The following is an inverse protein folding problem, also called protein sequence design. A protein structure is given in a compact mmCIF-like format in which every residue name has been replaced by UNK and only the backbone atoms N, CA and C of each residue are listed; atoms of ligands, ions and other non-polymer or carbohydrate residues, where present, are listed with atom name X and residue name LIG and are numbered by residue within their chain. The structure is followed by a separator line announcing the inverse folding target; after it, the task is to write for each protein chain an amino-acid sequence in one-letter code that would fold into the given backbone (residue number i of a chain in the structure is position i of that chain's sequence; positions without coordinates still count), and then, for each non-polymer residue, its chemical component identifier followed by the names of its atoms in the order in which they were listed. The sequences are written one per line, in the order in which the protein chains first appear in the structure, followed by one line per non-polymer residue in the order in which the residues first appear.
data_IF_507116203709
#
_entry.id   IF_507116203709
#
_cell.length_a   1.000
_cell.length_b   1.000
_cell.length_c   1.000
_cell.angle_alpha   90.00
_cell.angle_beta   90.00
_cell.angle_gamma   90.00
#
_symmetry.space_group_name_H-M   'P 1'
#
loop_
_entity.id
_entity.type
_entity.pdbx_description
1 polymer ?
#
# COMPACT_ATOMS: atom_id res chain seq x y z
N UNK A 1 -2.29 19.90 -0.66
CA UNK A 1 -1.07 20.00 -1.36
C UNK A 1 0.09 20.23 -0.87
N UNK A 2 -0.26 21.66 0.04
CA UNK A 2 1.24 21.90 0.42
C UNK A 2 1.86 21.45 1.33
N UNK A 3 1.23 20.38 2.15
CA UNK A 3 2.14 19.58 2.81
C UNK A 3 2.66 18.39 2.18
N UNK A 4 2.70 17.85 0.83
CA UNK A 4 2.41 16.39 0.31
C UNK A 4 3.86 17.02 -0.59
N UNK A 5 4.17 18.62 -0.99
CA UNK A 5 5.21 19.03 -1.88
C UNK A 5 6.38 19.43 -0.96
N UNK A 6 6.29 19.23 0.69
CA UNK A 6 7.34 19.34 1.57
C UNK A 6 8.28 18.01 1.40
N UNK A 7 7.62 17.01 0.73
CA UNK A 7 8.31 15.36 0.62
C UNK A 7 8.93 15.57 -0.81
N UNK A 8 8.20 15.96 -2.02
CA UNK A 8 8.40 15.77 -3.28
C UNK A 8 7.29 16.38 -4.01
N UNK A 9 7.05 16.69 -5.43
CA UNK A 9 5.87 16.89 -6.23
C UNK A 9 5.39 15.72 -6.08
N UNK A 10 3.81 15.57 -6.19
CA UNK A 10 2.69 15.11 -6.46
C UNK A 10 2.47 14.14 -7.82
N UNK A 11 2.93 12.97 -7.73
CA UNK A 11 2.66 12.49 -8.73
C UNK A 11 1.06 12.26 -9.53
N UNK A 12 0.96 12.43 -10.92
CA UNK A 12 -0.08 12.18 -11.09
C UNK A 12 -0.39 10.81 -12.03
N UNK A 13 -1.35 9.66 -10.91
CA UNK A 13 -1.36 8.67 -11.04
C UNK A 13 -2.04 8.45 -12.08
N UNK A 14 -1.09 7.42 -13.26
CA UNK A 14 -2.00 7.35 -15.01
C UNK A 14 -3.67 6.53 -14.61
N UNK A 15 -3.37 5.07 -14.08
CA UNK A 15 -4.26 4.46 -13.98
C UNK A 15 -5.40 5.20 -12.88
N UNK A 16 -5.56 6.43 -12.35
CA UNK A 16 -6.84 6.42 -11.44
C UNK A 16 -7.58 7.32 -12.37
N UNK A 17 -8.62 7.64 -12.56
CA UNK A 17 -9.27 8.43 -13.00
C UNK A 17 -10.63 8.94 -12.27
N UNK A 18 -10.78 8.93 -11.15
CA UNK A 18 -11.57 9.93 -10.07
C UNK A 18 -10.82 11.05 -9.50
N UNK A 19 -10.50 12.08 -10.37
CA UNK A 19 -9.84 13.32 -9.87
C UNK A 19 -10.48 14.26 -8.83
N UNK A 20 -10.19 14.42 -8.25
CA UNK A 20 -10.59 16.28 -7.23
C UNK A 20 -11.13 16.90 -8.53
N UNK A 21 -12.34 17.56 -8.20
CA UNK A 21 -12.66 18.57 -9.38
C UNK A 21 -11.49 19.48 -9.05
N UNK A 22 -11.24 20.20 -8.23
CA UNK A 22 -9.92 21.40 -8.01
C UNK A 22 -8.63 21.19 -8.39
N UNK A 23 -8.50 20.00 -8.43
CA UNK A 23 -6.77 19.21 -8.31
C UNK A 23 -6.42 18.01 -9.74
N UNK A 24 -5.73 18.03 -9.91
CA UNK A 24 -5.56 16.41 -11.39
C UNK A 24 -4.76 15.62 -10.38
N UNK A 25 -4.32 16.32 -8.96
CA UNK A 25 -3.20 15.60 -8.51
C UNK A 25 -3.76 14.89 -6.83
N UNK A 26 -4.98 15.49 -6.69
CA UNK A 26 -5.59 14.40 -6.00
C UNK A 26 -7.10 13.82 -6.33
N UNK A 27 -7.37 12.21 -6.21
CA UNK A 27 -7.63 11.21 -6.47
C UNK A 27 -8.75 11.33 -5.49
N UNK A 28 -9.88 11.06 -5.73
CA UNK A 28 -11.43 10.84 -4.94
C UNK A 28 -11.33 9.55 -4.74
N UNK A 29 -11.85 9.14 -3.20
CA UNK A 29 -12.51 7.78 -4.05
C UNK A 29 -14.06 7.48 -2.74
N UNK A 30 -14.51 6.54 -2.99
CA UNK A 30 -15.81 5.87 -2.06
C UNK A 30 -15.47 5.25 -1.29
N UNK A 31 -16.20 4.62 -0.51
CA UNK A 31 -16.01 3.78 0.29
C UNK A 31 -17.02 2.30 -0.69
N UNK A 32 -18.20 2.92 -1.02
CA UNK A 32 -19.24 2.19 -1.84
C UNK A 32 -18.39 1.36 -3.53
N UNK A 33 -17.02 2.19 -3.99
CA UNK A 33 -16.22 1.47 -5.31
C UNK A 33 -15.24 1.47 -4.72
N UNK A 34 -14.37 1.65 -3.56
CA UNK A 34 -12.83 1.78 -3.88
C UNK A 34 -12.87 -0.03 -2.99
N UNK A 35 -11.99 -0.63 -3.42
CA UNK A 35 -11.80 -1.89 -2.55
C UNK A 35 -10.03 -2.05 -2.02
N UNK A 36 -9.88 -0.95 -1.34
CA UNK A 36 -8.28 -1.03 -0.49
C UNK A 36 -8.04 -1.91 0.78
N UNK A 37 -9.50 -3.01 0.70
CA UNK A 37 -9.42 -4.49 1.67
C UNK A 37 -8.52 -5.24 1.79
N UNK A 38 -7.20 -5.43 1.03
CA UNK A 38 -5.82 -5.97 0.58
C UNK A 38 -4.78 -5.10 1.27
N UNK A 39 -3.77 -5.84 2.16
CA UNK A 39 -2.51 -5.24 2.61
C UNK A 39 -1.92 -4.67 1.22
N UNK A 40 -1.57 -3.64 1.08
CA UNK A 40 -0.73 -3.14 -0.17
C UNK A 40 0.19 -2.38 0.34
N UNK A 41 1.13 -1.86 -0.52
CA UNK A 41 1.96 -0.99 -0.86
C UNK A 41 2.08 -0.35 -2.23
N UNK A 42 1.70 1.49 -1.90
CA UNK A 42 1.27 1.70 -3.39
C UNK A 42 2.61 1.88 -4.25
N UNK A 43 1.71 2.11 -5.55
CA UNK A 43 3.14 1.96 -6.81
C UNK A 43 3.97 0.54 -6.92
N UNK A 44 3.40 -0.39 -6.49
CA UNK A 44 4.50 -1.94 -6.58
C UNK A 44 4.57 -2.20 -8.06
N UNK A 45 3.25 -1.16 -8.72
CA UNK A 45 3.72 -2.32 -10.04
C UNK A 45 4.40 -0.84 -11.11
N UNK A 46 5.24 0.32 -10.62
CA UNK A 46 6.67 1.04 -11.03
C UNK A 46 7.53 0.85 -10.54
N UNK A 47 8.73 1.62 -10.94
CA UNK A 47 10.21 1.01 -10.59
C UNK A 47 10.72 2.82 -10.43
N UNK A 48 11.03 3.75 -9.55
CA UNK A 48 11.05 3.32 -8.42
C UNK A 48 9.45 3.49 -7.84
N UNK A 49 9.10 2.72 -6.84
CA UNK A 49 7.73 2.78 -6.22
C UNK A 49 7.63 4.20 -4.84
N UNK A 50 6.33 4.54 -5.04
CA UNK A 50 6.00 6.12 -4.02
C UNK A 50 6.88 6.03 -2.99
N UNK A 51 7.27 7.01 -3.18
CA UNK A 51 7.77 7.27 -1.28
C UNK A 51 6.99 7.70 -0.39
N UNK A 52 5.91 8.58 -0.15
CA UNK A 52 5.06 8.99 0.37
C UNK A 52 3.40 8.84 -0.12
N UNK A 53 2.61 8.25 0.53
CA UNK A 53 0.95 8.59 0.33
C UNK A 53 0.30 9.09 1.46
N UNK A 54 -0.51 10.02 0.80
CA UNK A 54 -1.34 10.33 1.91
C UNK A 54 -2.55 10.47 1.74
N UNK A 55 -3.18 10.44 2.82
CA UNK A 55 -5.08 10.25 3.04
C UNK A 55 -5.58 11.62 3.46
N UNK A 56 -7.29 11.59 3.50
CA UNK A 56 -7.79 12.39 4.31
C UNK A 56 -9.10 12.33 4.37
N UNK A 57 -10.17 12.19 5.09
CA UNK A 57 -11.37 11.40 4.73
C UNK A 57 -11.86 13.17 5.20
N UNK A 58 -13.27 13.57 4.03
CA UNK A 58 -14.36 14.53 4.68
C UNK A 58 -15.58 14.01 5.17
N UNK A 59 -15.77 12.61 4.90
CA UNK A 59 -16.83 11.97 5.74
C UNK A 59 -16.08 10.86 5.99
N UNK A 60 -16.92 10.35 7.37
CA UNK A 60 -15.76 9.19 8.00
C UNK A 60 -17.19 8.63 8.76
N UNK A 61 -17.38 7.00 8.15
CA UNK A 61 -18.51 6.02 8.84
C UNK A 61 -18.72 6.64 10.37
N UNK A 62 -19.72 6.11 11.00
CA UNK A 62 -19.81 5.67 12.37
C UNK A 62 -19.15 5.13 12.93
N UNK A 63 -19.57 3.53 11.93
CA UNK A 63 -18.59 2.22 12.25
C UNK A 63 -17.38 1.85 11.72
N UNK A 64 -16.49 1.38 11.87
CA UNK A 64 -15.13 0.73 11.00
C UNK A 64 -14.67 1.65 10.46
N UNK A 65 -14.42 2.09 8.73
CA UNK A 65 -13.85 2.61 8.67
C UNK A 65 -11.97 2.67 8.73
N UNK A 66 -11.67 2.28 9.49
CA UNK A 66 -10.61 2.38 10.14
C UNK A 66 -9.04 2.15 8.88
N UNK A 67 -8.42 2.47 8.99
CA UNK A 67 -6.69 2.30 8.28
C UNK A 67 -5.79 1.34 8.90
N UNK A 68 -5.34 0.47 8.82
CA UNK A 68 -4.43 -0.49 9.75
C UNK A 68 -3.01 0.03 9.00
N UNK A 69 -1.88 0.01 9.16
CA UNK A 69 -0.30 0.51 8.89
C UNK A 69 0.33 -0.98 9.64
N UNK A 70 0.79 -2.11 8.80
CA UNK A 70 1.74 -2.64 9.57
C UNK A 70 3.31 -2.18 9.32
N UNK A 71 4.21 -1.92 10.14
CA UNK A 71 5.43 -1.66 10.23
C UNK A 71 6.68 -3.04 9.30
N UNK A 72 6.81 -2.29 8.08
CA UNK A 72 7.59 -3.36 7.60
C UNK A 72 9.26 -3.83 7.82
N UNK A 73 9.66 -2.32 8.51
CA UNK A 73 10.81 -3.02 9.43
C UNK A 73 10.94 -3.52 10.94
N UNK A 74 10.10 -3.59 11.50
CA UNK A 74 9.58 -4.01 12.55
C UNK A 74 9.74 -5.76 12.00
N UNK A 75 8.93 -5.99 11.08
CA UNK A 75 8.70 -7.11 10.78
C UNK A 75 9.96 -7.88 9.97
N UNK A 76 10.34 -7.51 9.32
CA UNK A 76 12.01 -7.93 8.72
C UNK A 76 12.88 -8.17 9.87
N UNK A 77 13.20 -7.08 11.19
CA UNK A 77 13.58 -7.65 12.51
C UNK A 77 13.17 -8.59 13.34
N UNK A 78 11.71 -8.66 12.94
CA UNK A 78 10.87 -10.22 13.52
C UNK A 78 11.54 -11.47 12.92
N UNK A 79 12.09 -11.53 11.83
CA UNK A 79 12.26 -12.71 11.14
C UNK A 79 13.70 -13.24 11.67
N UNK A 80 13.51 -15.01 11.88
CA UNK A 80 15.17 -15.83 12.18
C UNK A 80 16.08 -14.93 11.08
N UNK A 81 17.45 -14.55 11.80
CA UNK A 81 18.53 -14.41 10.94
C UNK A 81 19.00 -15.35 9.74
N UNK A 82 18.77 -17.31 9.22
CA UNK A 82 18.77 -17.17 8.47
C UNK A 82 17.33 -16.84 7.07
N UNK A 83 16.17 -16.88 7.61
CA UNK A 83 15.27 -15.99 6.84
C UNK A 83 15.84 -14.73 6.35
N UNK A 84 16.20 -13.96 7.08
CA UNK A 84 16.71 -13.13 6.72
C UNK A 84 18.01 -12.75 5.32
N UNK A 85 18.83 -13.59 5.92
CA UNK A 85 19.89 -13.61 4.97
C UNK A 85 19.73 -14.25 3.08
N UNK A 86 18.27 -15.70 3.75
CA UNK A 86 18.07 -15.91 1.90
C UNK A 86 16.91 -15.08 1.61
N UNK A 87 16.33 -13.54 1.90
CA UNK A 87 15.68 -12.96 1.43
C UNK A 87 16.77 -11.80 1.26
N UNK A 88 17.94 -11.42 1.28
CA UNK A 88 18.70 -10.25 0.47
C UNK A 88 18.56 -10.68 -0.69
N UNK A 89 18.61 -12.22 -1.31
CA UNK A 89 18.72 -12.45 -2.39
C UNK A 89 17.56 -12.50 -3.53
N UNK A 90 16.21 -12.44 -2.96
CA UNK A 90 15.31 -12.56 -3.29
C UNK A 90 14.28 -11.26 -4.00
N UNK A 91 13.59 -11.61 -5.13
CA UNK A 91 12.79 -10.34 -5.42
C UNK A 91 11.06 -10.62 -5.49
N UNK A 92 10.62 -9.86 -5.14
CA UNK A 92 8.88 -10.09 -4.96
C UNK A 92 8.86 -9.28 -6.52
N UNK A 93 7.95 -9.91 -7.33
CA UNK A 93 7.22 -9.67 -8.99
C UNK A 93 5.72 -8.81 -8.36
N UNK A 94 5.59 -8.17 -9.34
CA UNK A 94 4.25 -7.31 -8.90
C UNK A 94 3.38 -7.06 -10.54
N UNK A 95 2.28 -7.34 -10.99
CA UNK A 95 1.69 -6.71 -11.82
C UNK A 95 0.95 -5.34 -11.92
N UNK A 96 1.08 -5.02 -13.02
CA UNK A 96 0.08 -3.85 -13.84
C UNK A 96 -0.98 -4.44 -13.90
N UNK A 97 -2.29 -3.91 -13.16
CA UNK A 97 -3.67 -3.70 -13.61
C UNK A 97 -4.34 -3.04 -14.24
N UNK A 98 -4.51 -3.00 -15.68
CA UNK A 98 -5.28 -1.93 -16.03
C UNK A 98 -6.62 -1.39 -15.36
N UNK A 99 -7.32 -0.27 -15.29
CA UNK A 99 -8.16 -0.08 -14.73
C UNK A 99 -7.87 0.62 -12.93
N UNK A 100 -9.58 0.88 -12.61
CA UNK A 100 -9.29 1.45 -11.24
C UNK A 100 -9.23 0.90 -10.02
N UNK A 101 -9.10 -0.36 -10.51
CA UNK A 101 -9.10 -1.70 -9.28
C UNK A 101 -10.49 -2.35 -8.80
N UNK A 102 -11.28 -1.92 -9.56
CA UNK A 102 -12.90 -1.93 -8.88
C UNK A 102 -13.61 -3.18 -9.87
N UNK A 103 -13.21 -3.61 -11.25
CA UNK A 103 -13.13 -4.52 -11.46
C UNK A 103 -12.50 -6.15 -11.12
N UNK A 104 -13.29 -7.25 -11.95
CA UNK A 104 -12.32 -8.09 -11.93
C UNK A 104 -11.42 -8.40 -12.35
N UNK A 105 -10.10 -8.24 -11.33
CA UNK A 105 -8.80 -8.82 -11.73
C UNK A 105 -8.54 -8.50 -13.30
N UNK A 106 -8.38 -7.74 -13.84
CA UNK A 106 -7.67 -7.81 -15.45
C UNK A 106 -6.52 -8.74 -15.55
N UNK A 107 -6.24 -9.04 -17.11
CA UNK A 107 -5.27 -9.78 -17.04
C UNK A 107 -3.84 -8.82 -17.18
N UNK A 108 -3.06 -9.11 -16.02
CA UNK A 108 -1.94 -8.25 -15.84
C UNK A 108 -0.70 -7.82 -17.10
N UNK A 109 -1.03 -6.71 -17.58
CA UNK A 109 -0.09 -6.40 -18.89
C UNK A 109 1.51 -6.32 -18.67
N UNK A 110 1.91 -6.09 -17.38
CA UNK A 110 3.03 -5.76 -18.03
C UNK A 110 3.56 -6.30 -16.02
N UNK A 111 5.22 -6.39 -16.17
CA UNK A 111 5.61 -6.87 -14.42
C UNK A 111 6.33 -5.81 -14.20
N UNK A 112 6.65 -6.07 -12.71
CA UNK A 112 8.19 -4.61 -12.02
C UNK A 112 8.52 -5.87 -10.81
N UNK A 113 9.61 -6.24 -10.83
CA UNK A 113 10.79 -6.69 -9.78
C UNK A 113 10.65 -5.77 -8.89
N UNK A 114 10.91 -6.15 -7.32
CA UNK A 114 11.41 -5.18 -6.60
C UNK A 114 12.03 -6.32 -5.31
N UNK A 115 13.48 -6.00 -4.75
CA UNK A 115 14.04 -6.70 -3.84
C UNK A 115 13.11 -7.00 -2.57
N UNK A 116 12.83 -7.82 -2.03
CA UNK A 116 11.88 -8.16 -1.01
C UNK A 116 12.48 -7.49 0.22
N UNK A 117 13.94 -7.41 0.45
CA UNK A 117 14.67 -6.72 1.50
C UNK A 117 15.01 -5.18 0.97
N UNK A 118 14.85 -4.58 1.64
CA UNK A 118 15.04 -3.01 0.57
C UNK A 118 15.55 -1.82 2.09
N UNK A 119 16.55 -1.26 2.19
CA UNK A 119 16.91 -0.74 2.36
C UNK A 119 16.74 0.85 2.88
N UNK A 120 16.26 1.31 4.35
CA UNK A 120 15.14 2.98 3.83
C UNK A 120 16.23 3.81 3.33
N UNK A 121 16.08 4.86 2.48
CA UNK A 121 17.14 5.90 1.79
C UNK A 121 17.66 6.99 2.76
N UNK A 122 16.90 7.10 3.79
CA UNK A 122 17.42 8.45 4.29
C UNK A 122 18.83 7.42 6.34
N UNK A 123 17.71 6.57 6.66
CA UNK A 123 18.03 5.87 7.77
C UNK A 123 19.12 4.64 7.52
N UNK A 124 18.92 4.17 6.58
CA UNK A 124 19.42 2.79 6.00
C UNK A 124 18.88 1.67 7.03
N UNK A 125 18.02 1.41 7.56
CA UNK A 125 17.32 0.57 7.84
C UNK A 125 16.43 -0.33 7.29
N UNK A 126 16.90 -1.85 7.27
CA UNK A 126 16.24 -2.86 6.39
C UNK A 126 14.71 -3.68 6.52
N UNK A 127 14.15 -3.41 5.89
CA UNK A 127 12.21 -3.69 5.72
C UNK A 127 11.95 -4.62 4.92
N UNK A 128 11.22 -5.48 4.90
CA UNK A 128 10.45 -6.20 4.17
C UNK A 128 9.84 -5.26 2.63
N UNK A 129 9.28 -5.40 1.51
CA UNK A 129 8.67 -5.39 0.41
C UNK A 129 7.80 -5.92 0.13
N UNK A 130 6.60 -6.45 0.75
CA UNK A 130 6.35 -7.65 0.31
C UNK A 130 4.44 -7.06 0.67
N UNK A 131 3.60 -7.28 -0.28
CA UNK A 131 2.35 -7.04 0.04
C UNK A 131 1.56 -8.27 -0.77
N UNK A 132 0.51 -8.26 -0.15
CA UNK A 132 -0.88 -9.22 -1.14
C UNK A 132 -0.74 -9.20 -2.71
N UNK A 133 -0.52 -7.77 -3.06
CA UNK A 133 -0.38 -7.72 -4.54
C UNK A 133 0.63 -8.45 -5.41
N UNK A 134 1.86 -9.33 -4.71
CA UNK A 134 2.90 -10.12 -4.88
C UNK A 134 2.32 -11.30 -5.74
N UNK A 135 2.67 -11.47 -6.94
CA UNK A 135 2.22 -12.68 -7.79
C UNK A 135 3.37 -13.64 -7.60
N UNK A 136 4.53 -13.80 -7.33
CA UNK A 136 5.57 -14.88 -6.92
C UNK A 136 6.89 -14.10 -6.55
N UNK A 137 7.33 -15.03 -5.87
CA UNK A 137 9.23 -14.33 -5.68
C UNK A 137 10.21 -15.49 -6.94
N UNK A 138 11.16 -14.47 -6.97
CA UNK A 138 12.19 -14.65 -7.86
C UNK A 138 13.53 -14.52 -6.62
N UNK A 139 14.74 -15.59 -7.68
CA UNK A 139 15.74 -15.85 -6.91
C UNK A 139 15.49 -17.20 -6.32
N UNK A 140 14.09 -18.15 -6.23
CA UNK A 140 13.72 -19.25 -5.73
C UNK A 140 13.36 -19.94 -6.34
N UNK A 141 13.13 -21.10 -6.16
CA UNK A 141 12.38 -22.21 -7.40
C UNK A 141 10.65 -21.69 -6.62
N UNK A 142 10.08 -22.31 -7.94
CA UNK A 142 8.06 -22.15 -7.91
C UNK A 142 7.74 -23.05 -6.80
N UNK A 143 8.62 -24.16 -6.34
CA UNK A 143 7.72 -24.41 -4.95
C UNK A 143 8.11 -23.22 -3.72
N UNK A 144 9.71 -23.40 -3.82
CA UNK A 144 10.19 -22.37 -2.75
C UNK A 144 8.99 -21.35 -2.27
N UNK A 145 9.00 -20.06 -3.61
CA UNK A 145 7.98 -19.20 -3.76
C UNK A 145 6.78 -19.10 -3.96
N UNK A 146 5.99 -20.33 -3.89
CA UNK A 146 4.77 -21.17 -3.30
C UNK A 146 4.29 -21.53 -2.00
N UNK A 147 5.47 -21.29 -1.02
CA UNK A 147 5.30 -21.50 0.56
C UNK A 147 6.40 -20.60 1.20
N UNK A 148 6.72 -19.33 0.63
CA UNK A 148 7.37 -18.74 1.09
C UNK A 148 6.29 -17.73 1.17
N UNK A 149 5.99 -16.63 -0.40
CA UNK A 149 5.04 -15.53 -0.62
C UNK A 149 4.11 -15.54 0.29
N UNK A 150 3.01 -16.66 0.89
CA UNK A 150 1.89 -16.50 2.03
C UNK A 150 2.85 -16.68 3.44
N UNK A 151 3.76 -16.91 3.77
CA UNK A 151 4.24 -16.63 5.08
C UNK A 151 4.56 -15.57 4.98
N UNK A 152 5.56 -15.00 4.07
CA UNK A 152 5.70 -13.60 4.53
C UNK A 152 4.97 -12.05 4.18
N UNK A 153 3.58 -12.44 3.42
CA UNK A 153 2.44 -11.92 3.78
C UNK A 153 2.02 -11.78 5.30
N UNK A 154 1.49 -13.03 5.40
CA UNK A 154 1.23 -13.62 6.70
C UNK A 154 2.18 -12.72 7.94
N UNK A 155 3.20 -12.87 7.91
CA UNK A 155 4.23 -12.53 9.25
C UNK A 155 4.34 -10.64 9.40
N UNK A 156 3.95 -10.22 7.72
CA UNK A 156 4.24 -8.72 7.53
C UNK A 156 3.13 -7.93 7.63
N UNK A 157 1.73 -8.71 8.15
CA UNK A 157 0.97 -8.28 8.55
C UNK A 157 0.17 -8.65 9.94
N UNK A 158 1.04 -9.35 10.85
CA UNK A 158 0.83 -9.59 11.87
C UNK A 158 0.47 -8.51 12.66
N UNK A 159 -0.83 -8.90 13.67
CA UNK A 159 -1.02 -7.66 14.47
C UNK A 159 0.17 -7.43 15.65
N UNK A 160 1.35 -7.91 15.87
CA UNK A 160 2.66 -7.60 16.61
C UNK A 160 3.36 -6.30 16.05
N UNK A 161 2.83 -6.24 14.23
CA UNK A 161 3.44 -4.96 13.60
C UNK A 161 2.14 -3.83 13.23
N UNK A 162 1.25 -4.01 13.84
CA UNK A 162 0.48 -3.66 12.48
C UNK A 162 -0.63 -2.49 13.85
N UNK A 163 -1.01 -1.09 13.55
CA UNK A 163 -1.18 -0.48 14.27
C UNK A 163 -2.76 -0.10 12.90
N UNK A 164 -3.63 0.52 14.21
CA UNK A 164 -5.01 0.74 13.48
C UNK A 164 -5.76 2.05 13.75
N UNK A 165 -5.92 2.71 13.08
CA UNK A 165 -6.09 4.40 12.97
C UNK A 165 -7.60 4.59 12.61
N UNK A 166 -8.40 4.89 13.97
CA UNK A 166 -9.65 5.46 13.57
C UNK A 166 -10.00 7.01 13.29
N UNK A 167 -10.39 7.53 11.32
CA UNK A 167 -10.37 8.78 11.17
C UNK A 167 -11.62 9.54 11.50
N UNK A 168 -11.35 10.56 12.12
CA UNK A 168 -12.08 11.93 11.98
C UNK A 168 -12.36 12.58 10.60
N UNK A 169 -13.59 13.53 10.68
CA UNK A 169 -13.56 14.22 9.52
C UNK A 169 -12.01 15.35 9.35
N UNK A 170 -11.80 15.86 8.18
CA UNK A 170 -10.65 16.32 8.50
C UNK A 170 -9.06 15.67 9.00
N UNK A 171 -9.16 14.88 9.06
CA UNK A 171 -8.10 14.26 9.92
C UNK A 171 -7.12 13.88 8.32
N UNK A 172 -5.81 14.25 8.08
CA UNK A 172 -4.92 14.12 7.50
C UNK A 172 -3.40 13.52 7.62
N UNK A 173 -2.84 12.30 7.13
CA UNK A 173 -2.32 10.98 7.57
C UNK A 173 -1.30 11.29 6.08
N UNK A 174 0.31 10.87 6.38
CA UNK A 174 1.10 10.61 5.71
C UNK A 174 1.74 9.60 6.14
N UNK A 175 2.24 8.56 5.26
CA UNK A 175 3.30 7.59 5.78
C UNK A 175 4.22 7.49 4.83
N UNK A 176 5.77 7.25 5.25
CA UNK A 176 6.41 6.56 4.53
C UNK A 176 6.12 4.78 3.68
N UNK A 177 5.60 5.18 2.34
CA UNK A 177 5.09 3.70 1.96
C UNK A 177 6.07 2.72 1.81
N UNK A 178 7.16 2.95 1.56
CA UNK A 178 8.28 1.78 1.66
C UNK A 178 8.77 0.74 3.08
N UNK A 179 8.27 2.26 3.82
CA UNK A 179 7.81 1.03 5.04
C UNK A 179 6.81 1.00 5.70
N UNK A 180 5.92 0.71 5.18
CA UNK A 180 4.31 0.97 5.54
C UNK A 180 3.70 -0.10 4.77
N UNK A 181 2.93 -1.64 5.18
CA UNK A 181 1.77 -2.19 4.27
C UNK A 181 0.23 -1.09 4.98
N UNK A 182 -0.32 -0.92 4.20
CA UNK A 182 -1.56 -0.38 4.53
C UNK A 182 -2.40 -1.44 4.06
N UNK A 183 -3.89 -1.67 4.52
CA UNK A 183 -5.26 -2.22 5.02
C UNK A 183 -6.36 -0.72 5.09
N UNK A 184 -6.99 -0.80 4.40
CA UNK A 184 -8.51 -0.21 4.77
C UNK A 184 -9.65 -0.85 5.37
N UNK A 185 -9.85 -0.77 6.45
CA UNK A 185 -10.76 -1.98 7.05
C UNK A 185 -12.31 -1.48 6.46
N UNK A 186 -13.10 -2.23 5.65
CA UNK A 186 -13.91 -1.90 5.08
C UNK A 186 -15.29 -2.38 6.39
N UNK A 187 -16.33 -1.57 5.92
CA UNK A 187 -17.73 -1.47 7.57
C UNK A 187 -18.03 -2.95 7.09
N UNK A 188 -18.62 -4.15 7.97
CA UNK A 188 -19.49 -5.33 7.70
C UNK A 188 -20.34 -4.81 7.19
N UNK A 189 -20.67 -5.85 6.05
CA UNK A 189 -22.01 -5.36 4.83
C UNK A 189 -23.02 -5.50 5.80
N UNK A 190 -24.36 -4.68 5.96
CA UNK A 190 -25.34 -4.40 6.65
C UNK A 190 -25.99 -4.23 8.04
N UNK A 191 -24.85 -2.82 8.60
CA UNK A 191 -25.03 -1.93 9.06
C UNK A 191 -25.72 -1.31 9.17
N UNK A 192 -26.89 -0.42 9.48
CA UNK A 192 -27.85 0.65 9.25
C UNK A 192 -27.64 2.41 9.43
N UNK A 193 -27.34 2.97 8.20
CA UNK A 193 -27.00 4.13 8.30
C UNK A 193 -25.74 4.85 8.43
N UNK A 194 -25.92 4.60 7.03
CA UNK A 194 -24.51 5.36 6.31
C UNK A 194 -25.42 5.72 5.03
N UNK A 195 -24.91 7.53 5.19
CA UNK A 195 -25.40 8.50 4.40
C UNK A 195 -24.41 7.90 2.53
N UNK A 196 -24.78 7.89 1.71
CA UNK A 196 -24.62 7.75 0.40
C UNK A 196 -23.38 9.41 -0.03
N UNK A 197 -22.04 8.81 -0.01
CA UNK A 197 -21.03 9.95 -0.19
C UNK A 197 -20.23 9.58 0.60
N UNK A 198 -19.62 8.96 1.15
CA UNK A 198 -18.23 8.98 1.61
C UNK A 198 -17.07 8.73 0.90
N UNK A 199 -16.47 10.00 1.13
CA UNK A 199 -15.45 10.48 -0.07
C UNK A 199 -14.19 10.39 1.10
N UNK A 200 -13.05 9.81 0.69
CA UNK A 200 -11.49 10.30 1.07
C UNK A 200 -10.98 10.58 -0.13
N UNK A 201 -9.85 11.63 0.35
CA UNK A 201 -9.12 11.95 -1.22
C UNK A 201 -7.08 11.01 -0.27
N UNK A 202 -6.96 10.72 -1.84
CA UNK A 202 -5.29 10.52 -1.53
C UNK A 202 -4.60 11.34 -2.36
N UNK A 203 -3.39 11.46 -2.19
CA UNK A 203 -2.10 12.08 -2.92
C UNK A 203 -0.87 11.11 -3.16
N UNK A 204 -0.23 10.99 -4.14
CA UNK A 204 1.18 10.37 -3.74
C UNK A 204 2.20 10.88 -4.72
N UNK A 205 3.21 10.69 -3.81
CA UNK A 205 4.41 11.58 -4.20
C UNK A 205 5.64 10.56 -4.74
N UNK A 206 5.76 10.27 -5.76
CA UNK A 206 7.15 9.36 -6.57
C UNK A 206 8.49 9.58 -5.62
N UNK A 207 9.16 8.78 -5.86
CA UNK A 207 10.57 8.34 -5.47
C UNK A 207 11.32 9.09 -6.76
N UNK A 208 11.75 10.82 -6.51
CA UNK A 208 12.65 10.98 -7.39
C UNK A 208 14.09 10.34 -7.16
N UNK A 209 15.04 10.39 -8.42
CA UNK A 209 16.07 9.80 -8.29
C UNK A 209 17.37 10.97 -7.62
N UNK A 210 18.02 10.96 -6.60
CA UNK A 210 19.23 11.14 -6.53
C UNK A 210 19.82 10.74 -5.45
#
# INVERSE_FOLDING_TARGET
MAAVRIFDEPFDHPLWVNRHPDSQLVYTFNYETGTADRWHIGGTWRNPPFHIESLTYQVVPEVGGHTLWADLQAAYDGLSQPVRELLESVSAVYGTYPGDGTASRPPVTETTGHPVVRAHRHTGRKGLFISTGALRLTGVTEAESQALLPFLQTHASSPNYTVSFGWKPGDFVLWDNPRRLALRRQRLRGSPGVPEGHRGLAAHVPRTGR
#
